data_IF_932751717782
#
_entry.id   IF_932751717782
#
_cell.length_a   1.000
_cell.length_b   1.000
_cell.length_c   1.000
_cell.angle_alpha   90.00
_cell.angle_beta   90.00
_cell.angle_gamma   90.00
#
_symmetry.space_group_name_H-M   'P 1'
#
loop_
_entity.id
_entity.type
_entity.pdbx_description
1 polymer ?
#
# COMPACT_ATOMS: atom_id res chain seq x y z
N UNK A 1 -4.75 -57.53 -24.50
CA UNK A 1 -5.71 -57.00 -23.68
C UNK A 1 -4.24 -55.86 -22.96
N UNK A 2 -4.27 -54.86 -23.48
CA UNK A 2 -4.92 -54.01 -22.92
C UNK A 2 -3.91 -53.18 -21.61
N UNK A 3 -3.34 -51.80 -22.15
CA UNK A 3 -3.45 -50.69 -21.43
C UNK A 3 -1.81 -50.37 -20.00
N UNK A 4 -1.30 -49.61 -19.38
CA UNK A 4 -0.38 -49.00 -20.60
C UNK A 4 0.17 -47.71 -19.68
N UNK A 5 1.38 -47.42 -19.72
CA UNK A 5 1.82 -46.54 -18.77
C UNK A 5 2.16 -46.37 -17.59
N UNK A 6 3.43 -45.75 -16.79
CA UNK A 6 4.53 -44.80 -16.78
C UNK A 6 4.99 -44.57 -15.66
N UNK A 7 5.92 -43.79 -15.56
CA UNK A 7 6.53 -44.04 -14.29
C UNK A 7 6.08 -41.94 -13.98
N UNK A 8 6.19 -42.18 -13.01
CA UNK A 8 5.62 -41.20 -11.43
C UNK A 8 6.73 -40.07 -12.12
N UNK A 9 6.25 -38.90 -13.08
CA UNK A 9 7.05 -37.74 -13.41
C UNK A 9 6.87 -37.00 -12.27
N UNK A 10 7.59 -36.31 -11.67
CA UNK A 10 8.54 -34.94 -11.64
C UNK A 10 6.38 -33.74 -11.16
N UNK A 11 7.33 -33.48 -9.52
CA UNK A 11 6.68 -32.42 -9.09
C UNK A 11 7.18 -31.49 -9.24
N UNK A 12 7.73 -30.83 -10.42
CA UNK A 12 8.77 -29.57 -10.13
C UNK A 12 7.76 -28.77 -9.60
N UNK A 13 8.14 -27.87 -8.89
CA UNK A 13 7.58 -26.54 -8.11
C UNK A 13 6.64 -26.02 -9.08
N UNK A 14 4.82 -25.53 -9.03
CA UNK A 14 4.23 -24.68 -9.18
C UNK A 14 4.87 -23.25 -8.76
N UNK A 15 5.66 -22.74 -9.23
CA UNK A 15 5.72 -21.39 -9.12
C UNK A 15 4.92 -20.40 -8.49
N UNK A 16 5.28 -20.45 -6.77
CA UNK A 16 4.83 -19.32 -6.73
C UNK A 16 5.54 -18.43 -6.91
N UNK A 17 4.53 -18.01 -8.11
CA UNK A 17 5.33 -16.27 -8.40
C UNK A 17 4.94 -15.71 -6.80
N UNK A 18 5.97 -15.59 -5.86
CA UNK A 18 5.92 -14.73 -4.98
C UNK A 18 6.40 -13.92 -5.89
N UNK A 19 4.83 -12.73 -6.11
CA UNK A 19 4.68 -11.34 -6.26
C UNK A 19 4.90 -10.73 -4.68
N UNK A 20 6.25 -10.30 -4.53
CA UNK A 20 6.47 -9.21 -3.48
C UNK A 20 5.78 -7.73 -3.67
N UNK A 21 4.51 -8.09 -2.68
CA UNK A 21 3.10 -6.95 -2.53
C UNK A 21 4.02 -5.74 -2.33
N UNK A 22 3.82 -4.57 -2.94
CA UNK A 22 4.35 -3.24 -2.58
C UNK A 22 3.18 -2.09 -2.24
N UNK A 23 3.40 -1.34 -1.69
CA UNK A 23 2.97 0.28 -1.91
C UNK A 23 3.89 0.97 -2.06
N UNK A 24 3.68 2.11 -2.79
CA UNK A 24 4.78 3.28 -2.94
C UNK A 24 4.63 4.36 -3.58
N UNK A 25 4.82 5.51 -3.07
CA UNK A 25 4.52 6.53 -3.41
C UNK A 25 5.23 7.67 -4.67
N UNK A 26 4.88 7.23 -5.85
CA UNK A 26 5.39 7.72 -7.20
C UNK A 26 5.74 8.98 -7.12
N UNK A 27 5.06 10.22 -6.64
CA UNK A 27 5.50 11.16 -6.93
C UNK A 27 4.40 12.06 -5.40
N UNK A 28 5.35 13.03 -4.44
CA UNK A 28 6.64 13.73 -4.63
C UNK A 28 7.75 12.29 -4.88
N UNK A 29 8.98 12.66 -5.20
CA UNK A 29 9.90 11.63 -4.48
C UNK A 29 10.16 11.94 -3.13
N UNK A 30 11.00 10.80 -2.51
CA UNK A 30 11.67 11.40 -1.64
C UNK A 30 12.65 12.16 -1.46
N UNK A 31 12.68 12.92 -0.78
CA UNK A 31 13.51 14.61 -0.09
C UNK A 31 13.28 15.38 -0.91
N UNK A 32 12.00 15.29 -1.97
CA UNK A 32 11.90 16.46 -2.53
C UNK A 32 11.15 18.19 -2.11
N UNK A 33 11.49 18.56 -2.28
CA UNK A 33 11.29 19.97 -1.89
C UNK A 33 9.75 20.93 -3.14
N UNK A 34 8.81 21.04 -2.10
CA UNK A 34 7.70 20.96 -3.05
C UNK A 34 6.60 22.20 -2.24
N UNK A 35 5.88 22.46 -2.68
CA UNK A 35 4.90 23.76 -2.26
C UNK A 35 3.34 23.11 -1.56
N UNK A 36 2.69 24.11 -1.27
CA UNK A 36 1.55 23.04 -0.38
C UNK A 36 0.38 24.62 -1.56
N UNK A 37 -0.63 23.51 -1.88
CA UNK A 37 -0.74 21.77 -1.35
C UNK A 37 0.00 20.65 -2.02
N UNK A 38 0.49 20.01 -1.20
CA UNK A 38 1.47 18.81 -1.96
C UNK A 38 0.56 17.72 -2.63
N UNK A 39 0.48 17.75 -4.25
CA UNK A 39 -0.12 16.64 -5.12
C UNK A 39 0.65 15.11 -4.48
N UNK A 40 -0.33 14.12 -3.89
CA UNK A 40 0.59 12.98 -3.49
C UNK A 40 -0.15 11.97 -4.77
N UNK A 41 0.79 11.11 -5.23
CA UNK A 41 0.11 10.06 -6.17
C UNK A 41 1.05 8.78 -5.51
N UNK A 42 0.05 7.42 -5.71
CA UNK A 42 0.00 6.33 -4.92
C UNK A 42 0.18 5.39 -6.08
N UNK A 43 0.91 4.60 -5.67
CA UNK A 43 1.03 2.72 -6.21
C UNK A 43 0.98 1.52 -5.61
N UNK A 44 0.35 0.43 -6.69
CA UNK A 44 0.46 -0.79 -5.39
C UNK A 44 1.03 -1.90 -6.45
N UNK A 45 1.64 -2.98 -6.21
CA UNK A 45 2.40 -4.09 -6.88
C UNK A 45 1.63 -5.61 -5.56
N UNK A 46 1.19 -6.38 -6.72
CA UNK A 46 1.14 -7.45 -6.25
C UNK A 46 -0.32 -7.53 -5.07
N UNK A 47 -1.13 -6.70 -5.10
CA UNK A 47 -2.57 -7.21 -4.61
C UNK A 47 -3.35 -5.99 -5.45
N UNK A 48 -4.65 -6.50 -5.35
CA UNK A 48 -5.54 -5.25 -5.69
C UNK A 48 -6.39 -4.44 -4.77
N UNK A 49 -6.38 -3.39 -5.22
CA UNK A 49 -7.16 -2.25 -5.19
C UNK A 49 -8.68 -2.44 -4.78
N UNK A 50 -9.14 -2.03 -3.97
CA UNK A 50 -11.02 -2.45 -3.72
C UNK A 50 -11.44 -1.42 -2.21
N UNK A 51 -12.38 -0.97 -2.32
CA UNK A 51 -13.09 -0.19 -1.77
C UNK A 51 -13.03 -0.47 -0.04
N UNK A 52 -13.03 0.55 1.04
CA UNK A 52 -13.23 -0.14 1.87
C UNK A 52 -14.84 -0.65 2.39
N UNK A 53 -14.27 -1.44 3.24
CA UNK A 53 -15.78 -2.52 3.49
C UNK A 53 -15.96 -3.78 2.73
N UNK A 54 -15.15 -3.59 1.96
CA UNK A 54 -14.71 -5.15 0.95
C UNK A 54 -13.74 -6.07 1.51
N UNK A 55 -14.57 -7.41 1.87
CA UNK A 55 -13.34 -8.21 2.30
C UNK A 55 -12.74 -9.10 1.45
N UNK A 56 -12.92 -8.76 0.35
CA UNK A 56 -12.10 -9.85 -0.63
C UNK A 56 -10.46 -9.95 0.05
N UNK A 57 -10.05 -11.29 0.10
CA UNK A 57 -8.87 -11.66 0.06
C UNK A 57 -7.50 -10.81 -0.12
N UNK A 58 -6.47 -11.02 0.11
CA UNK A 58 -5.28 -9.84 -0.95
C UNK A 58 -5.53 -8.85 -1.29
N UNK A 59 -6.68 -7.71 -0.81
CA UNK A 59 -6.95 -6.40 -1.68
C UNK A 59 -7.41 -5.36 -0.17
N UNK A 60 -7.05 -4.45 -0.80
CA UNK A 60 -7.56 -2.98 0.48
C UNK A 60 -7.33 -1.82 -0.42
N UNK A 61 -7.04 -0.56 0.75
CA UNK A 61 -7.56 0.61 -0.06
C UNK A 61 -6.05 1.25 0.80
N UNK A 62 -5.69 2.02 0.11
CA UNK A 62 -4.64 3.33 0.88
C UNK A 62 -5.08 3.88 1.94
N UNK A 63 -3.83 3.98 2.75
CA UNK A 63 -4.05 5.28 3.59
C UNK A 63 -2.90 6.35 3.67
N UNK A 64 -2.95 7.20 4.41
CA UNK A 64 -1.63 8.19 4.33
C UNK A 64 -1.45 8.54 5.71
N UNK A 65 -0.38 8.34 6.27
CA UNK A 65 -0.02 9.05 7.38
C UNK A 65 1.03 9.65 7.46
N UNK A 66 0.69 11.30 7.56
CA UNK A 66 1.42 12.68 8.14
C UNK A 66 1.98 12.30 9.29
N UNK A 67 3.20 12.79 9.38
CA UNK A 67 4.23 12.73 10.29
C UNK A 67 3.66 11.47 11.21
N UNK A 68 3.89 10.39 10.86
CA UNK A 68 3.50 8.67 11.46
C UNK A 68 4.10 7.97 11.14
N UNK A 69 4.61 6.84 11.83
CA UNK A 69 5.06 5.80 11.46
C UNK A 69 4.06 4.47 10.96
N UNK A 70 4.45 3.65 10.22
CA UNK A 70 3.86 2.54 9.61
C UNK A 70 2.79 1.98 10.49
N UNK A 71 1.56 1.11 10.45
CA UNK A 71 0.93 0.48 11.80
C UNK A 71 1.18 -1.05 11.79
N UNK A 72 1.15 -1.44 12.82
CA UNK A 72 1.52 -3.13 12.61
C UNK A 72 0.47 -3.57 12.41
N UNK A 73 0.93 -4.86 11.44
CA UNK A 73 -0.34 -5.96 11.21
C UNK A 73 -1.41 -6.21 12.18
N UNK A 74 -2.50 -6.24 11.06
CA UNK A 74 -3.92 -6.67 12.33
C UNK A 74 -4.12 -5.31 12.65
N UNK A 75 -3.26 -4.38 13.01
CA UNK A 75 -3.76 -3.09 14.04
C UNK A 75 -4.77 -2.10 13.34
N UNK A 76 -5.42 -1.69 13.26
CA UNK A 76 -6.46 -0.68 12.95
C UNK A 76 -5.69 0.99 12.79
N UNK A 77 -5.98 1.44 11.34
CA UNK A 77 -5.00 2.29 10.88
C UNK A 77 -6.17 3.25 11.21
N UNK A 78 -5.94 4.63 12.31
CA UNK A 78 -6.64 5.60 12.52
C UNK A 78 -6.74 6.72 11.17
N UNK A 79 -8.06 6.68 11.09
CA UNK A 79 -9.07 7.29 10.20
C UNK A 79 -8.84 8.54 10.85
N UNK A 80 -7.92 10.09 10.19
CA UNK A 80 -7.96 11.35 10.94
C UNK A 80 -7.68 12.15 9.89
N UNK A 81 -7.45 13.47 10.32
CA UNK A 81 -6.94 14.68 9.33
C UNK A 81 -5.39 14.33 8.89
N UNK A 82 -4.78 14.25 10.08
CA UNK A 82 -3.28 13.31 9.77
C UNK A 82 -3.07 12.11 9.63
N UNK A 83 -4.25 11.22 9.20
CA UNK A 83 -3.75 9.74 8.35
C UNK A 83 -5.26 9.70 7.59
N UNK A 84 -5.47 10.10 6.24
CA UNK A 84 -6.65 10.42 5.81
C UNK A 84 -6.64 8.68 5.03
N UNK A 85 -8.05 8.19 4.92
CA UNK A 85 -8.13 7.59 4.54
C UNK A 85 -8.61 7.28 2.66
N UNK A 86 -8.24 6.42 1.92
CA UNK A 86 -8.61 6.59 0.31
C UNK A 86 -9.09 5.06 0.04
N UNK A 87 -10.68 5.30 0.54
CA UNK A 87 -10.96 3.81 0.56
C UNK A 87 -12.20 4.10 -0.70
N UNK A 88 -12.14 4.33 -1.62
CA UNK A 88 -12.49 4.69 -2.84
C UNK A 88 -11.84 4.20 -4.09
N UNK A 89 -10.80 3.43 -3.52
CA UNK A 89 -9.72 2.90 -4.25
C UNK A 89 -8.81 4.55 -5.16
N UNK A 90 -8.57 5.84 -4.69
CA UNK A 90 -7.69 7.16 -4.99
C UNK A 90 -6.57 6.61 -4.98
N UNK A 91 -5.96 6.81 -5.99
CA UNK A 91 -4.47 6.94 -6.06
C UNK A 91 -3.60 7.95 -6.51
N UNK A 92 -4.59 9.32 -6.16
CA UNK A 92 -4.32 10.29 -6.29
C UNK A 92 -4.75 11.35 -4.89
N UNK A 93 -4.18 12.39 -4.81
CA UNK A 93 -4.49 13.15 -3.39
C UNK A 93 -4.13 14.76 -3.32
N UNK A 94 -4.37 15.47 -3.05
CA UNK A 94 -4.04 16.61 -2.23
C UNK A 94 -3.75 17.00 -0.97
N UNK A 95 -2.74 17.34 -0.51
CA UNK A 95 -3.14 17.26 0.99
C UNK A 95 -2.04 18.66 1.12
N UNK A 96 -2.81 19.32 2.78
CA UNK A 96 -2.62 20.67 3.00
C UNK A 96 -1.45 20.46 4.17
N UNK A 97 0.22 20.54 3.80
CA UNK A 97 1.36 20.36 4.72
C UNK A 97 1.23 22.40 5.24
N UNK A 98 1.64 22.63 6.21
CA UNK A 98 2.77 22.95 7.14
C UNK A 98 3.59 23.56 6.05
N UNK A 99 4.71 25.01 6.41
CA UNK A 99 5.82 24.91 5.88
C UNK A 99 7.07 24.20 6.81
N UNK A 100 8.25 23.56 6.54
CA UNK A 100 9.19 22.83 7.10
C UNK A 100 9.55 21.28 6.51
N UNK A 101 9.90 20.68 7.45
CA UNK A 101 10.02 19.15 7.02
C UNK A 101 9.40 18.31 7.37
N UNK A 102 8.33 17.34 6.63
CA UNK A 102 7.02 16.58 7.00
C UNK A 102 7.87 15.04 6.25
N UNK A 103 6.78 13.78 7.10
CA UNK A 103 6.94 12.61 6.86
C UNK A 103 6.06 11.82 6.34
N UNK A 104 5.62 11.34 5.06
CA UNK A 104 4.46 11.21 4.62
C UNK A 104 4.28 9.65 4.40
N UNK A 105 3.77 8.65 5.31
CA UNK A 105 3.84 7.15 4.95
C UNK A 105 2.49 7.08 4.55
N UNK A 106 3.03 6.24 2.76
CA UNK A 106 1.49 5.38 2.44
C UNK A 106 1.74 3.53 3.13
N UNK A 107 0.29 3.56 3.67
CA UNK A 107 0.10 2.17 4.68
C UNK A 107 -1.06 1.65 3.74
N UNK A 108 -0.92 0.16 3.15
CA UNK A 108 -1.99 -0.38 3.02
C UNK A 108 -2.72 -1.19 3.61
N UNK A 109 -4.39 -0.91 3.73
CA UNK A 109 -5.07 -1.52 4.73
C UNK A 109 -5.91 -2.26 4.23
N UNK A 110 -6.44 -3.20 4.46
CA UNK A 110 -7.94 -4.30 4.31
C UNK A 110 -9.29 -3.26 4.26
N UNK A 111 -10.25 -4.32 4.15
CA UNK A 111 -11.91 -3.56 4.41
C UNK A 111 -11.95 -3.13 5.43
N UNK A 112 -11.55 -3.48 6.38
CA UNK A 112 -11.88 -3.42 7.72
C UNK A 112 -10.61 -1.98 8.44
N UNK A 113 -10.08 -1.35 7.74
CA UNK A 113 -8.29 -0.65 7.59
C UNK A 113 -7.66 -0.85 8.71
N UNK A 114 -7.66 -2.53 8.92
CA UNK A 114 -6.60 -3.00 9.14
C UNK A 114 -5.48 -3.20 8.36
N UNK A 115 -4.08 -2.45 9.44
CA UNK A 115 -2.74 -2.76 8.26
C UNK A 115 -1.92 -4.08 7.66
N UNK A 116 -1.78 -3.94 6.92
CA UNK A 116 -1.11 -5.31 6.21
C UNK A 116 0.25 -5.28 6.81
N UNK A 117 0.57 -4.31 7.41
CA UNK A 117 1.65 -4.83 8.69
C UNK A 117 2.95 -3.19 7.67
N UNK A 118 3.71 -3.24 8.17
CA UNK A 118 5.26 -1.93 8.15
C UNK A 118 5.70 -2.24 6.83
N UNK A 119 5.75 -3.52 6.25
CA UNK A 119 6.27 -4.35 5.28
C UNK A 119 5.44 -4.12 3.93
N UNK A 120 4.15 -3.21 4.02
CA UNK A 120 3.50 -3.10 2.99
C UNK A 120 3.12 -1.11 3.54
N UNK A 121 4.22 -0.83 3.25
CA UNK A 121 4.51 0.34 4.02
C UNK A 121 5.50 1.13 2.86
N UNK A 122 5.01 2.94 2.70
CA UNK A 122 6.13 3.34 2.23
C UNK A 122 6.24 4.58 2.82
N UNK A 123 7.59 5.11 2.98
CA UNK A 123 7.95 6.30 4.04
C UNK A 123 8.38 7.23 2.96
N UNK A 124 8.31 8.35 2.58
CA UNK A 124 9.25 9.49 2.11
C UNK A 124 9.54 11.03 3.12
N UNK A 125 10.43 11.39 3.06
CA UNK A 125 10.30 12.85 3.22
C UNK A 125 10.24 13.62 2.35
N UNK A 126 9.38 14.62 2.67
CA UNK A 126 9.43 16.26 1.51
C UNK A 126 9.71 17.47 2.89
N UNK A 127 10.33 18.58 1.75
CA UNK A 127 10.47 19.35 2.50
C UNK A 127 9.32 20.87 1.66
N UNK A 128 8.24 21.49 2.49
CA UNK A 128 7.36 22.37 2.31
C UNK A 128 8.28 24.04 1.99
N UNK A 129 8.20 24.70 1.14
CA UNK A 129 9.00 25.86 1.39
C UNK A 129 7.93 27.06 0.23
#
# INVERSE_FOLDING_TARGET
MLVRLGPESDVTSVEEIQMDARVYIIEPADGATVASPVSVKFGLEGMQLRPAGDMTPDSGHFHLIIDGKPVPRGDVIPTTESSPDFGKMQTTTEIQLGQGQHTLTLQFGDGAHRSFGPELSNTISVRVQ
#
